data_IF_393382572984
#
_entry.id   IF_393382572984
#
_cell.length_a   1.000
_cell.length_b   1.000
_cell.length_c   1.000
_cell.angle_alpha   90.00
_cell.angle_beta   90.00
_cell.angle_gamma   90.00
#
_symmetry.space_group_name_H-M   'P 1'
#
loop_
_entity.id
_entity.type
_entity.pdbx_description
1 polymer ?
#
# COMPACT_ATOMS: atom_id res chain seq x y z
N UNK A 1 10.24 -8.22 -5.23
CA UNK A 1 9.01 -8.51 -5.65
C UNK A 1 8.07 -8.54 -5.01
N UNK A 2 6.49 -8.18 -5.15
CA UNK A 2 5.28 -8.02 -4.23
C UNK A 2 4.91 -9.60 -4.65
N UNK A 3 4.30 -10.30 -3.94
CA UNK A 3 4.04 -11.59 -4.11
C UNK A 3 2.03 -11.13 -3.60
N UNK A 4 1.60 -11.35 -4.89
CA UNK A 4 -0.03 -10.53 -5.00
C UNK A 4 -0.76 -11.86 -4.21
N UNK A 5 -0.72 -12.86 -4.12
CA UNK A 5 -1.40 -14.05 -4.06
C UNK A 5 -1.74 -13.87 -2.02
N UNK A 6 -0.73 -12.98 -1.41
CA UNK A 6 -0.48 -13.38 0.33
C UNK A 6 -0.92 -11.91 0.17
N UNK A 7 -1.69 -11.03 -0.21
CA UNK A 7 -2.06 -9.66 0.00
C UNK A 7 -3.63 -9.60 0.05
N UNK A 8 -4.45 -9.84 -0.73
CA UNK A 8 -5.77 -10.36 -0.53
C UNK A 8 -6.39 -11.19 -2.16
N UNK A 9 -7.79 -10.94 -1.91
CA UNK A 9 -8.59 -11.85 -2.39
C UNK A 9 -8.18 -11.65 -3.96
N UNK A 10 -8.22 -10.09 -4.46
CA UNK A 10 -7.81 -9.39 -5.90
C UNK A 10 -7.08 -8.40 -6.00
N UNK A 11 -5.55 -8.78 -5.88
CA UNK A 11 -4.67 -7.21 -6.36
C UNK A 11 -4.82 -6.97 -7.97
N UNK A 12 -5.32 -5.68 -7.78
CA UNK A 12 -4.83 -4.87 -9.27
C UNK A 12 -3.49 -3.85 -8.91
N UNK A 13 -2.96 -3.87 -9.87
CA UNK A 13 -1.44 -2.94 -9.74
C UNK A 13 -1.67 -1.81 -11.27
N UNK A 14 -1.49 -0.90 -10.81
CA UNK A 14 -1.12 0.44 -11.35
C UNK A 14 0.03 0.78 -11.44
N UNK A 15 0.57 1.02 -12.55
CA UNK A 15 1.77 2.35 -12.88
C UNK A 15 1.60 3.52 -12.64
N UNK A 16 2.02 4.55 -11.99
CA UNK A 16 1.92 5.73 -11.92
C UNK A 16 3.25 6.58 -12.12
N UNK A 17 2.99 7.73 -12.10
CA UNK A 17 4.51 8.54 -12.64
C UNK A 17 5.54 8.63 -11.52
N UNK A 18 4.82 9.03 -10.25
CA UNK A 18 5.60 9.20 -9.31
C UNK A 18 6.01 7.46 -8.18
N UNK A 19 5.19 6.51 -8.32
CA UNK A 19 5.02 5.62 -7.69
C UNK A 19 4.46 4.40 -7.98
N UNK A 20 4.40 2.90 -7.59
CA UNK A 20 3.28 2.06 -7.91
C UNK A 20 2.20 1.94 -7.17
N UNK A 21 0.78 1.47 -7.55
CA UNK A 21 -0.45 1.70 -6.79
C UNK A 21 -0.39 0.04 -7.36
N UNK A 22 -1.22 -0.31 -6.15
CA UNK A 22 -2.02 -1.55 -5.70
C UNK A 22 -2.92 -1.37 -4.98
N UNK A 23 -3.97 -2.08 -5.90
CA UNK A 23 -5.96 -1.64 -5.08
C UNK A 23 -5.77 -3.52 -5.04
N UNK A 24 -5.59 -3.65 -3.38
CA UNK A 24 -5.63 -4.39 -2.67
C UNK A 24 -7.41 -4.80 -2.07
N UNK A 25 -8.38 -5.94 -3.14
CA UNK A 25 -9.67 -6.02 -2.42
C UNK A 25 -9.61 -7.25 -1.69
N UNK A 26 -9.85 -7.28 -0.12
CA UNK A 26 -10.37 -8.56 0.57
C UNK A 26 -11.98 -8.17 1.13
N UNK A 27 -12.35 -7.49 2.50
CA UNK A 27 -13.16 -7.33 2.95
C UNK A 27 -13.54 -6.14 2.88
N UNK A 28 -12.34 -5.10 2.56
CA UNK A 28 -12.31 -4.13 2.28
C UNK A 28 -11.42 -3.91 1.09
N UNK A 29 -11.32 -2.45 0.32
CA UNK A 29 -10.02 -2.20 -0.13
C UNK A 29 -9.11 -0.87 0.66
N UNK A 30 -8.53 -1.87 0.18
CA UNK A 30 -6.82 -0.90 0.55
C UNK A 30 -5.91 -0.40 -0.93
N UNK A 31 -5.47 0.78 -0.11
CA UNK A 31 -4.69 1.36 -1.41
C UNK A 31 -3.05 1.34 -0.72
N UNK A 32 -1.68 0.66 -1.72
CA UNK A 32 -0.79 0.65 -1.71
C UNK A 32 0.59 1.03 -2.64
N UNK A 33 0.48 2.40 -2.02
CA UNK A 33 1.39 3.53 -3.13
C UNK A 33 2.80 2.63 -2.93
N UNK A 34 3.57 2.80 -3.69
CA UNK A 34 5.21 2.18 -3.48
C UNK A 34 6.32 3.04 -3.88
N UNK A 35 6.69 3.61 -3.07
CA UNK A 35 7.60 5.23 -3.73
C UNK A 35 9.27 4.37 -3.53
N UNK A 36 9.75 4.79 -5.05
CA UNK A 36 10.96 3.90 -5.37
C UNK A 36 11.98 5.31 -5.02
N UNK A 37 11.85 5.89 -3.99
CA UNK A 37 13.16 7.06 -3.38
C UNK A 37 14.83 6.84 -3.30
N UNK A 38 15.40 7.05 -2.51
CA UNK A 38 17.17 6.21 -1.95
C UNK A 38 16.62 5.37 -1.19
N UNK A 39 15.28 5.29 -0.80
CA UNK A 39 14.96 3.75 -0.19
C UNK A 39 14.11 3.44 0.26
N UNK A 40 13.10 2.61 -0.63
CA UNK A 40 11.86 1.77 -1.27
C UNK A 40 11.04 2.02 0.33
N UNK A 41 9.93 2.93 0.19
CA UNK A 41 8.64 3.19 1.25
C UNK A 41 7.87 2.64 0.77
N UNK A 42 6.36 2.60 1.40
CA UNK A 42 5.29 2.56 0.81
C UNK A 42 4.48 3.14 2.03
N UNK A 43 2.80 3.12 1.80
CA UNK A 43 1.80 3.90 2.47
C UNK A 43 0.42 2.84 2.26
N UNK A 44 0.26 2.42 3.05
CA UNK A 44 -1.10 1.32 3.52
C UNK A 44 -2.13 2.55 3.30
N UNK A 45 -3.20 2.68 2.94
CA UNK A 45 -4.31 3.13 3.63
C UNK A 45 -5.82 2.40 3.12
N UNK A 46 -7.04 2.89 3.76
CA UNK A 46 -8.06 2.38 3.57
C UNK A 46 -8.56 3.29 1.77
N UNK A 47 -9.22 3.00 1.03
CA UNK A 47 -9.88 3.40 -0.29
C UNK A 47 -10.37 4.53 0.65
N UNK A 48 -10.03 5.81 -0.55
CA UNK A 48 -10.73 7.01 0.06
C UNK A 48 -11.04 7.69 -1.56
N UNK A 49 -12.19 8.55 -1.33
CA UNK A 49 -13.07 9.35 -2.63
C UNK A 49 -12.18 10.27 -3.27
N UNK A 50 -12.07 10.82 -4.33
CA UNK A 50 -11.59 11.32 -5.07
C UNK A 50 -10.54 10.95 -5.85
N UNK A 51 -9.21 11.44 -6.51
CA UNK A 51 -7.86 10.81 -7.44
C UNK A 51 -6.86 10.03 -6.57
N UNK A 52 -6.45 8.76 -7.15
CA UNK A 52 -5.53 8.22 -6.20
C UNK A 52 -4.12 7.79 -6.91
N UNK A 53 -3.38 9.07 -7.15
CA UNK A 53 -2.23 9.74 -7.09
C UNK A 53 -1.33 9.94 -6.51
N UNK A 54 -0.12 9.46 -6.37
CA UNK A 54 1.39 9.66 -5.83
C UNK A 54 1.73 11.18 -4.51
N UNK A 55 0.90 11.80 -5.14
CA UNK A 55 0.77 13.14 -4.50
C UNK A 55 -0.08 13.23 -3.11
N UNK A 56 -1.40 13.09 -3.99
CA UNK A 56 -2.25 12.95 -2.78
C UNK A 56 -2.25 11.45 -1.50
N UNK A 57 -1.72 10.79 -2.23
CA UNK A 57 -1.73 10.04 -1.18
C UNK A 57 -0.12 10.14 -0.16
N UNK A 58 0.57 10.62 -0.29
CA UNK A 58 1.46 10.85 0.38
C UNK A 58 0.66 12.26 1.59
N UNK A 59 0.11 13.15 1.30
CA UNK A 59 -0.57 14.07 1.96
C UNK A 59 -2.22 13.50 2.97
N UNK A 60 -2.68 12.46 2.46
CA UNK A 60 -3.75 12.01 2.62
C UNK A 60 -3.82 11.57 4.30
N UNK A 61 -4.45 11.84 5.35
CA UNK A 61 -3.48 12.21 6.30
C UNK A 61 -3.98 10.17 7.51
N UNK A 62 -4.88 9.56 6.59
CA UNK A 62 -5.07 8.35 6.89
C UNK A 62 -3.80 7.26 6.47
N UNK A 63 -3.82 6.43 7.14
CA UNK A 63 -2.98 5.05 6.60
C UNK A 63 -1.67 5.20 7.29
N UNK A 64 -1.07 3.93 6.77
CA UNK A 64 0.47 3.90 7.45
C UNK A 64 1.70 3.83 6.17
N UNK A 65 2.51 4.24 7.13
CA UNK A 65 4.02 3.96 6.09
C UNK A 65 5.24 2.95 6.52
N UNK A 66 5.32 2.38 5.63
CA UNK A 66 6.20 1.14 5.98
C UNK A 66 7.72 1.92 5.47
N UNK A 67 8.86 1.48 5.61
CA UNK A 67 10.06 1.21 5.06
C UNK A 67 10.58 0.29 4.71
N UNK A 68 11.43 0.10 3.95
CA UNK A 68 11.99 -1.29 3.41
C UNK A 68 13.36 -1.11 2.71
N UNK A 69 14.13 -1.89 3.90
CA UNK A 69 16.05 -1.99 3.79
C UNK A 69 15.99 -3.23 2.47
N UNK A 70 16.81 -3.28 1.75
CA UNK A 70 17.57 -3.92 0.60
C UNK A 70 16.72 -5.42 0.61
N UNK A 71 16.82 -6.00 1.74
CA UNK A 71 16.94 -7.46 2.66
C UNK A 71 15.76 -8.25 2.84
N UNK A 72 14.97 -7.08 2.78
CA UNK A 72 13.46 -7.70 3.38
C UNK A 72 12.20 -7.68 2.91
N UNK A 73 11.55 -8.54 3.23
CA UNK A 73 10.36 -8.65 2.49
C UNK A 73 9.18 -7.75 2.50
N UNK A 74 8.91 -6.55 1.31
CA UNK A 74 7.95 -5.57 1.43
C UNK A 74 6.61 -6.70 1.33
N UNK A 75 6.40 -7.45 1.18
CA UNK A 75 4.74 -8.23 0.70
C UNK A 75 4.18 -8.23 2.18
N UNK A 76 5.40 -8.91 3.16
CA UNK A 76 5.18 -9.09 4.74
C UNK A 76 4.77 -8.34 5.83
N UNK A 77 5.80 -6.66 4.98
CA UNK A 77 5.65 -5.40 5.65
C UNK A 77 4.04 -5.21 5.17
N UNK A 78 4.22 -4.83 3.95
CA UNK A 78 2.39 -4.50 3.77
C UNK A 78 1.48 -5.33 4.46
N UNK A 79 1.35 -6.90 4.32
CA UNK A 79 0.49 -7.35 4.87
C UNK A 79 0.46 -7.32 6.43
N UNK A 80 1.63 -6.68 7.23
CA UNK A 80 1.48 -6.67 8.60
C UNK A 80 1.13 -5.09 9.13
N UNK A 81 1.15 -4.26 7.72
CA UNK A 81 0.08 -3.16 7.86
C UNK A 81 -1.56 -3.10 7.23
N UNK A 82 -1.40 -3.57 6.77
CA UNK A 82 -3.00 -4.29 6.30
C UNK A 82 -3.87 -4.74 7.64
N UNK A 83 -3.13 -5.85 8.26
CA UNK A 83 -3.98 -6.85 9.57
C UNK A 83 -3.47 -5.64 10.76
N UNK A 84 -3.23 -4.51 11.04
CA UNK A 84 -3.27 -3.22 11.73
C UNK A 84 -4.42 -2.59 11.28
N UNK A 85 -4.66 -2.13 10.12
CA UNK A 85 -5.75 -1.34 9.79
C UNK A 85 -7.07 -1.69 10.28
N UNK A 86 -7.19 -3.46 9.72
CA UNK A 86 -8.21 -4.32 9.85
C UNK A 86 -8.64 -4.36 11.44
N UNK A 87 -7.23 -4.20 12.61
CA UNK A 87 -7.64 -4.64 13.74
C UNK A 87 -8.19 -3.11 14.02
N UNK A 88 -8.02 -1.98 13.67
CA UNK A 88 -8.56 -0.94 13.81
C UNK A 88 -9.70 -0.63 13.25
N UNK A 89 -10.38 -1.23 12.71
CA UNK A 89 -11.59 -1.15 11.85
C UNK A 89 -11.82 -0.59 10.98
N UNK A 90 -10.39 0.04 10.02
CA UNK A 90 -10.12 0.56 8.90
C UNK A 90 -9.95 0.20 7.70
#
# INVERSE_FOLDING_TARGET
MIDKEKLGKKVVHNKLEDCDLYVIEDEKTYLVFIFHGKYIYFKVTPSFPGKWNCEEAIYYPYGLFGFVRHDEDITNKIKMKIEVLKSAGL
#
